data_IF_855034529587
#
_entry.id   IF_855034529587
#
_cell.length_a   1.000
_cell.length_b   1.000
_cell.length_c   1.000
_cell.angle_alpha   90.00
_cell.angle_beta   90.00
_cell.angle_gamma   90.00
#
_symmetry.space_group_name_H-M   'P 1'
#
loop_
_entity.id
_entity.type
_entity.pdbx_description
1 polymer ?
#
# COMPACT_ATOMS: atom_id res chain seq x y z
N UNK A 1 -20.37 -65.93 -9.33
CA UNK A 1 -20.24 -64.41 -9.57
C UNK A 1 -20.05 -63.62 -8.18
N UNK A 2 -20.38 -64.35 -7.11
CA UNK A 2 -20.25 -62.98 -6.22
C UNK A 2 -18.63 -63.13 -5.74
N UNK A 3 -17.45 -63.93 -5.54
CA UNK A 3 -16.57 -64.27 -5.02
C UNK A 3 -15.61 -63.17 -5.92
N UNK A 4 -15.45 -63.30 -7.49
CA UNK A 4 -14.73 -62.15 -8.19
C UNK A 4 -15.31 -60.57 -7.82
N UNK A 5 -16.63 -60.21 -7.81
CA UNK A 5 -17.08 -59.00 -6.81
C UNK A 5 -16.91 -58.50 -5.95
N UNK A 6 -16.80 -59.35 -4.76
CA UNK A 6 -16.02 -58.84 -3.24
C UNK A 6 -14.34 -58.73 -3.32
N UNK A 7 -13.90 -59.26 -4.31
CA UNK A 7 -12.18 -59.20 -4.70
C UNK A 7 -12.34 -58.00 -5.10
N UNK A 8 -12.64 -57.29 -6.20
CA UNK A 8 -12.55 -56.49 -7.18
C UNK A 8 -13.17 -55.03 -6.01
N UNK A 9 -14.22 -55.22 -5.04
CA UNK A 9 -14.64 -54.43 -4.32
C UNK A 9 -13.20 -54.02 -2.99
N UNK A 10 -12.71 -54.91 -2.10
CA UNK A 10 -11.67 -54.87 -1.10
C UNK A 10 -10.12 -54.54 -2.48
N UNK A 11 -9.81 -54.48 -3.64
CA UNK A 11 -8.91 -54.08 -4.00
C UNK A 11 -9.04 -52.77 -4.84
N UNK A 12 -10.42 -52.08 -4.88
CA UNK A 12 -10.83 -50.47 -5.22
C UNK A 12 -10.85 -49.83 -3.67
N UNK A 13 -10.90 -50.24 -2.45
CA UNK A 13 -11.18 -49.55 -1.36
C UNK A 13 -9.86 -48.13 -1.08
N UNK A 14 -8.65 -49.18 -1.24
CA UNK A 14 -7.32 -48.24 -1.21
C UNK A 14 -7.19 -47.26 -2.46
N UNK A 15 -7.93 -47.45 -3.33
CA UNK A 15 -7.82 -46.01 -4.37
C UNK A 15 -8.63 -45.05 -4.06
N UNK A 16 -9.82 -45.38 -3.15
CA UNK A 16 -10.78 -44.53 -2.98
C UNK A 16 -10.55 -43.33 -1.78
N UNK A 17 -9.44 -44.13 -1.15
CA UNK A 17 -9.38 -43.46 0.65
C UNK A 17 -8.49 -42.74 0.01
N UNK A 18 -7.18 -43.07 -0.68
CA UNK A 18 -5.88 -42.12 -1.15
C UNK A 18 -6.54 -41.24 -2.60
N UNK A 19 -7.48 -41.75 -3.23
CA UNK A 19 -8.28 -40.06 -3.99
C UNK A 19 -9.27 -39.07 -2.91
N UNK A 20 -10.33 -39.59 -2.07
CA UNK A 20 -10.36 -39.02 -1.31
C UNK A 20 -9.29 -37.94 -0.31
N UNK A 21 -8.08 -38.36 0.16
CA UNK A 21 -7.15 -37.83 0.89
C UNK A 21 -6.59 -36.80 -0.15
N UNK A 22 -6.21 -36.98 -1.20
CA UNK A 22 -5.62 -36.26 -2.40
C UNK A 22 -7.11 -35.13 -2.61
N UNK A 23 -7.89 -35.20 -2.67
CA UNK A 23 -9.34 -34.17 -3.34
C UNK A 23 -9.35 -33.41 -1.99
N UNK A 24 -8.98 -33.42 -0.71
CA UNK A 24 -9.49 -33.26 0.39
C UNK A 24 -8.11 -31.94 0.61
N UNK A 25 -6.94 -32.20 0.47
CA UNK A 25 -5.70 -31.49 0.09
C UNK A 25 -5.93 -30.72 -0.78
N UNK A 26 -6.07 -31.12 -1.92
CA UNK A 26 -6.31 -30.08 -3.32
C UNK A 26 -7.17 -28.64 -2.94
N UNK A 27 -8.54 -29.44 -2.40
CA UNK A 27 -9.75 -28.31 -1.61
C UNK A 27 -9.06 -27.20 -0.94
N UNK A 28 -8.41 -27.90 0.05
CA UNK A 28 -7.63 -27.12 1.32
C UNK A 28 -6.47 -26.51 0.75
N UNK A 29 -5.62 -26.46 0.07
CA UNK A 29 -4.80 -26.10 -0.95
C UNK A 29 -5.59 -24.38 -1.75
N UNK A 30 -6.33 -24.96 -2.42
CA UNK A 30 -7.11 -24.49 -3.38
C UNK A 30 -7.84 -22.96 -2.33
N UNK A 31 -9.14 -23.61 -1.27
CA UNK A 31 -9.60 -22.47 -0.25
C UNK A 31 -8.63 -21.77 0.22
N UNK A 32 -7.09 -21.83 0.82
CA UNK A 32 -5.94 -21.20 0.90
C UNK A 32 -5.43 -19.51 0.31
N UNK A 33 -5.04 -20.55 -0.96
CA UNK A 33 -5.13 -19.72 -2.45
C UNK A 33 -5.85 -18.74 -2.86
N UNK A 34 -7.04 -19.18 -2.83
CA UNK A 34 -8.39 -18.23 -2.95
C UNK A 34 -8.42 -16.80 -1.99
N UNK A 35 -8.15 -17.52 -0.40
CA UNK A 35 -8.12 -16.41 0.43
C UNK A 35 -7.25 -15.57 0.05
N UNK A 36 -6.25 -15.94 -0.07
CA UNK A 36 -5.01 -14.97 0.29
C UNK A 36 -5.04 -14.20 -1.22
N UNK A 37 -5.34 -14.79 -2.32
CA UNK A 37 -5.96 -13.79 -3.54
C UNK A 37 -7.14 -12.75 -3.24
N UNK A 38 -7.94 -13.30 -2.66
CA UNK A 38 -9.01 -12.28 -2.14
C UNK A 38 -8.48 -11.07 -1.21
N UNK A 39 -7.47 -11.73 0.02
CA UNK A 39 -7.04 -10.85 0.77
C UNK A 39 -6.34 -9.68 0.48
N UNK A 40 -5.58 -10.54 -1.03
CA UNK A 40 -4.46 -9.42 -1.24
C UNK A 40 -5.29 -8.18 -2.54
N UNK A 41 -6.18 -8.82 -3.23
CA UNK A 41 -6.93 -8.25 -4.10
C UNK A 41 -7.63 -6.61 -3.09
N UNK A 42 -8.81 -7.58 -1.81
CA UNK A 42 -9.29 -6.38 -1.08
C UNK A 42 -8.36 -5.52 -0.36
N UNK A 43 -7.18 -5.75 0.09
CA UNK A 43 -5.60 -4.67 0.78
C UNK A 43 -5.55 -3.80 -0.36
N UNK A 44 -5.42 -4.08 -1.61
CA UNK A 44 -4.99 -3.56 -2.80
C UNK A 44 -5.84 -2.30 -3.19
N UNK A 45 -7.42 -2.99 -3.36
CA UNK A 45 -7.88 -1.71 -3.68
C UNK A 45 -8.49 -0.63 -2.37
N UNK A 46 -8.23 -1.33 -1.26
CA UNK A 46 -8.42 -0.16 -0.16
C UNK A 46 -7.32 0.62 -0.48
N UNK A 47 -6.14 0.39 -0.41
CA UNK A 47 -4.89 1.08 -0.42
C UNK A 47 -4.91 1.82 -1.58
N UNK A 48 -5.52 1.79 -2.82
CA UNK A 48 -5.59 2.38 -4.02
C UNK A 48 -6.64 3.56 -3.54
N UNK A 49 -7.96 3.15 -2.95
CA UNK A 49 -9.10 4.55 -2.90
C UNK A 49 -8.18 5.75 -1.57
N UNK A 50 -7.78 4.75 -0.53
CA UNK A 50 -6.85 6.04 0.38
C UNK A 50 -5.77 6.57 0.00
N UNK A 51 -5.01 5.73 -1.14
CA UNK A 51 -3.76 6.39 -1.44
C UNK A 51 -3.66 7.65 -2.71
N UNK A 52 -5.13 7.51 -3.25
CA UNK A 52 -5.70 8.48 -4.23
C UNK A 52 -5.83 9.72 -3.26
N UNK A 53 -6.17 9.86 -2.11
CA UNK A 53 -6.29 11.03 -1.12
C UNK A 53 -5.19 11.15 -0.63
N UNK A 54 -4.28 10.42 0.06
CA UNK A 54 -3.07 10.87 0.36
C UNK A 54 -2.50 11.72 -0.72
N UNK A 55 -1.97 10.98 -2.36
CA UNK A 55 -1.52 11.48 -3.21
C UNK A 55 -2.08 13.01 -3.71
N UNK A 56 -3.25 13.32 -3.64
CA UNK A 56 -3.83 14.64 -3.89
C UNK A 56 -3.21 15.93 -2.80
N UNK A 57 -2.97 14.87 -1.58
CA UNK A 57 -2.20 16.19 -0.35
C UNK A 57 -0.95 16.57 -0.79
N UNK A 58 -0.21 15.70 -1.55
CA UNK A 58 1.01 16.16 -2.08
C UNK A 58 1.05 16.73 -3.36
N UNK A 59 0.00 17.21 -3.95
CA UNK A 59 0.19 17.97 -5.31
C UNK A 59 1.49 18.77 -5.47
N UNK A 60 0.91 19.62 -4.28
CA UNK A 60 1.75 21.32 -4.23
C UNK A 60 3.44 20.59 -3.44
N UNK A 61 3.89 19.37 -3.72
CA UNK A 61 5.50 18.68 -3.71
C UNK A 61 5.36 18.23 -4.78
N UNK A 62 4.59 18.43 -6.11
CA UNK A 62 5.50 18.40 -7.57
C UNK A 62 6.48 18.89 -8.28
N UNK A 63 7.09 18.20 -8.73
CA UNK A 63 8.66 18.66 -9.35
C UNK A 63 8.07 19.78 -10.19
N UNK A 64 6.86 19.78 -11.32
CA UNK A 64 6.58 20.97 -12.58
C UNK A 64 5.57 21.86 -12.41
N UNK A 65 4.95 21.95 -10.83
CA UNK A 65 3.91 22.64 -10.48
C UNK A 65 3.86 23.34 -9.27
N UNK A 66 5.64 24.03 -8.61
CA UNK A 66 5.45 24.61 -7.43
C UNK A 66 4.17 25.91 -7.57
N UNK A 67 3.54 25.66 -6.23
CA UNK A 67 2.95 26.94 -6.30
C UNK A 67 4.05 28.33 -6.03
N UNK A 68 3.82 29.29 -6.99
CA UNK A 68 4.88 30.51 -6.57
C UNK A 68 5.15 31.17 -4.98
N UNK A 69 4.12 30.93 -4.25
CA UNK A 69 4.35 31.32 -2.94
C UNK A 69 3.82 30.14 -1.95
N UNK A 70 4.95 29.24 -2.03
CA UNK A 70 4.01 28.46 -0.57
C UNK A 70 4.59 29.08 0.30
N UNK A 71 3.88 29.47 1.48
CA UNK A 71 4.81 29.66 3.17
C UNK A 71 5.20 28.34 4.34
N UNK A 72 5.55 28.86 5.26
CA UNK A 72 5.57 28.07 6.28
C UNK A 72 4.40 27.69 6.63
N UNK A 73 3.53 28.40 6.75
CA UNK A 73 1.80 28.59 7.31
C UNK A 73 1.32 27.17 6.30
N UNK A 74 1.56 27.14 4.70
CA UNK A 74 1.44 25.93 4.08
C UNK A 74 1.77 24.45 4.79
N UNK A 75 2.55 24.78 4.99
CA UNK A 75 3.82 23.42 5.68
C UNK A 75 3.41 23.06 6.91
N UNK A 76 2.84 23.57 8.06
CA UNK A 76 2.06 23.37 8.55
C UNK A 76 0.48 22.95 8.51
N UNK A 77 -0.20 23.44 7.78
CA UNK A 77 -1.37 22.99 7.11
C UNK A 77 -1.25 21.66 6.61
N UNK A 78 -0.47 21.22 5.96
CA UNK A 78 0.11 20.38 5.07
C UNK A 78 0.43 19.44 6.11
N UNK A 79 0.76 19.16 6.77
CA UNK A 79 1.63 18.20 8.67
C UNK A 79 0.05 18.21 8.62
N UNK A 80 -0.85 18.77 9.24
CA UNK A 80 -1.83 18.87 9.84
C UNK A 80 -3.17 17.95 9.32
N UNK A 81 -2.98 18.45 7.89
CA UNK A 81 -4.04 17.43 6.69
C UNK A 81 -3.23 15.71 6.80
N UNK A 82 -1.89 15.75 6.93
CA UNK A 82 -1.43 14.69 6.67
C UNK A 82 -1.86 13.66 7.81
N UNK A 83 -1.60 14.32 9.04
CA UNK A 83 -2.16 13.52 10.03
C UNK A 83 -3.31 13.12 10.52
N UNK A 84 -4.22 13.99 9.83
CA UNK A 84 -5.47 14.11 9.81
C UNK A 84 -5.79 12.57 8.96
N UNK A 85 -5.36 12.70 7.49
CA UNK A 85 -5.79 11.36 6.60
C UNK A 85 -5.22 10.36 7.51
N UNK A 86 -3.52 10.22 8.46
CA UNK A 86 -3.25 9.13 8.64
C UNK A 86 -4.34 8.39 9.94
N UNK A 87 -4.73 9.23 10.89
CA UNK A 87 -5.60 8.39 11.58
C UNK A 87 -6.84 8.55 11.47
N UNK A 88 -7.42 9.04 10.08
CA UNK A 88 -8.99 8.48 10.45
C UNK A 88 -9.12 8.10 9.06
N UNK A 89 -8.04 7.97 8.14
CA UNK A 89 -8.46 7.29 6.63
C UNK A 89 -7.42 6.60 6.38
N UNK A 90 -6.56 6.40 6.31
CA UNK A 90 -5.56 5.78 5.47
C UNK A 90 -4.25 5.06 5.59
N UNK A 91 -4.26 5.35 7.07
CA UNK A 91 -2.84 5.20 8.21
C UNK A 91 -2.71 4.03 7.96
N UNK A 92 -3.79 2.91 8.52
CA UNK A 92 -3.82 1.83 8.53
C UNK A 92 -3.25 1.05 7.54
N UNK A 93 -3.56 1.64 6.14
CA UNK A 93 -3.24 0.70 5.40
C UNK A 93 -1.99 1.09 4.33
N UNK A 94 -0.88 1.57 4.88
CA UNK A 94 0.24 1.90 4.52
C UNK A 94 1.49 0.25 4.99
N UNK A 95 1.41 -0.01 3.75
CA UNK A 95 2.71 -0.89 4.19
C UNK A 95 3.78 -0.31 4.97
N UNK A 96 4.61 -1.29 5.56
CA UNK A 96 5.77 -0.49 6.03
C UNK A 96 6.79 -0.14 5.73
N UNK A 97 7.10 -0.07 4.14
CA UNK A 97 8.06 1.00 3.78
C UNK A 97 7.39 2.10 3.20
N UNK A 98 5.98 2.25 2.42
CA UNK A 98 5.25 3.35 2.58
C UNK A 98 5.23 4.15 3.82
N UNK A 99 4.56 3.79 5.64
CA UNK A 99 4.85 4.32 6.59
C UNK A 99 5.72 4.96 7.18
N UNK A 100 7.44 3.79 6.38
CA UNK A 100 8.52 4.90 6.39
C UNK A 100 9.07 6.01 6.06
N UNK A 101 8.42 6.13 4.29
CA UNK A 101 8.26 7.35 3.62
C UNK A 101 7.44 8.28 4.57
N UNK A 102 6.45 8.24 4.70
CA UNK A 102 5.52 8.85 4.69
C UNK A 102 6.21 9.48 6.63
N UNK A 103 6.82 8.79 7.25
CA UNK A 103 6.97 9.51 8.44
C UNK A 103 8.96 10.56 8.23
N UNK A 104 8.95 9.78 7.02
CA UNK A 104 10.45 10.53 6.68
C UNK A 104 10.02 12.08 6.08
N UNK A 105 8.71 12.29 5.30
CA UNK A 105 8.17 13.41 4.72
C UNK A 105 7.40 14.17 6.13
N UNK A 106 7.00 13.50 6.96
CA UNK A 106 6.44 14.23 8.07
C UNK A 106 7.60 14.85 9.33
N UNK A 107 9.03 14.32 9.51
CA UNK A 107 10.24 14.49 9.69
C UNK A 107 10.74 15.71 9.14
N UNK A 108 10.81 15.29 7.95
CA UNK A 108 11.35 16.44 7.71
C UNK A 108 10.35 18.18 6.96
N UNK A 109 9.65 17.99 7.53
CA UNK A 109 8.20 18.96 7.35
C UNK A 109 8.45 19.90 8.86
N UNK A 110 8.81 19.04 9.80
CA UNK A 110 8.61 19.17 11.23
C UNK A 110 10.46 20.00 11.40
N UNK A 111 10.94 19.48 11.03
CA UNK A 111 12.38 20.04 10.82
C UNK A 111 12.79 21.20 10.41
N UNK A 112 12.01 21.42 9.13
CA UNK A 112 11.90 22.54 8.60
C UNK A 112 11.09 24.09 9.21
N UNK A 113 10.18 23.39 9.88
CA UNK A 113 9.06 24.29 10.80
C UNK A 113 9.81 24.12 12.48
N UNK A 114 10.61 23.73 12.37
CA UNK A 114 11.41 24.03 14.10
C UNK A 114 12.18 25.38 13.67
N UNK A 115 13.14 24.75 12.67
CA UNK A 115 13.95 26.03 12.36
C UNK A 115 13.77 27.42 11.83
N UNK A 116 12.34 27.71 11.60
CA UNK A 116 11.85 28.52 11.18
C UNK A 116 10.42 28.90 11.84
N UNK A 117 10.38 29.00 13.28
CA UNK A 117 9.13 29.46 13.89
C UNK A 117 8.43 30.61 13.62
N UNK A 118 9.10 31.74 13.52
CA UNK A 118 9.29 33.06 13.05
C UNK A 118 8.97 33.31 11.76
N UNK A 119 8.90 32.49 11.26
CA UNK A 119 8.83 32.82 9.50
C UNK A 119 7.24 32.56 8.83
N UNK A 120 6.63 31.89 9.61
CA UNK A 120 5.34 31.94 9.31
C UNK A 120 4.72 32.17 8.01
N UNK A 121 4.57 33.54 7.58
CA UNK A 121 3.92 34.48 6.14
C UNK A 121 5.05 34.28 5.32
N UNK A 122 6.20 33.84 5.43
CA UNK A 122 7.59 33.88 4.83
C UNK A 122 7.53 32.59 3.61
N UNK A 123 7.68 33.07 2.27
CA UNK A 123 7.97 31.96 1.45
C UNK A 123 8.83 31.27 1.50
N UNK A 124 8.78 29.79 1.65
CA UNK A 124 9.60 28.64 1.86
C UNK A 124 10.97 28.77 0.82
N UNK A 125 12.53 29.25 0.91
CA UNK A 125 13.16 29.30 0.29
C UNK A 125 13.34 27.67 -1.19
N UNK A 126 13.41 28.15 -2.01
CA UNK A 126 13.78 26.64 -3.21
C UNK A 126 14.47 25.75 -2.77
N UNK A 127 15.65 25.78 -1.95
CA UNK A 127 16.44 25.16 -1.70
C UNK A 127 15.86 23.97 -0.55
N UNK A 128 14.97 24.38 0.12
CA UNK A 128 14.02 23.37 1.51
C UNK A 128 12.67 23.25 0.89
N UNK A 129 12.30 23.48 0.00
CA UNK A 129 11.28 22.84 -1.02
C UNK A 129 12.09 22.05 -1.79
N UNK A 130 12.93 22.11 -2.43
CA UNK A 130 13.79 21.02 -2.90
C UNK A 130 13.76 19.64 -2.46
N UNK A 131 14.16 19.78 -1.10
CA UNK A 131 14.32 18.61 -0.04
C UNK A 131 13.04 18.26 0.26
N UNK A 132 11.81 19.22 0.62
CA UNK A 132 10.46 18.56 1.20
C UNK A 132 9.90 17.66 -0.53
N UNK A 133 10.61 18.04 -1.29
CA UNK A 133 10.34 17.66 -2.98
C UNK A 133 10.36 16.01 -3.17
N UNK A 134 11.72 15.88 -2.42
CA UNK A 134 12.31 14.52 -2.95
C UNK A 134 11.61 13.88 -1.84
N UNK A 135 11.48 13.91 -0.57
CA UNK A 135 10.58 13.25 0.39
C UNK A 135 9.05 13.13 -0.10
N UNK A 136 8.61 14.12 -0.34
CA UNK A 136 7.17 13.61 -1.45
C UNK A 136 7.33 12.95 -2.50
N UNK A 137 8.31 12.78 -3.46
CA UNK A 137 8.58 12.08 -4.16
C UNK A 137 8.95 10.15 -4.15
N UNK A 138 9.71 10.55 -2.62
CA UNK A 138 10.06 9.11 -1.85
C UNK A 138 8.87 8.40 -1.44
N UNK A 139 7.61 9.00 -0.95
CA UNK A 139 6.92 8.99 -0.39
C UNK A 139 5.69 8.07 -1.59
N UNK A 140 5.33 9.02 -2.85
CA UNK A 140 4.57 9.00 -3.93
C UNK A 140 5.14 7.27 -4.72
N UNK A 141 6.81 7.45 -4.35
CA UNK A 141 7.11 6.26 -4.90
C UNK A 141 6.77 5.00 -4.28
N UNK A 142 6.49 4.79 -3.22
CA UNK A 142 6.60 3.86 -1.94
C UNK A 142 5.02 3.66 -2.18
N UNK A 143 4.11 4.41 -2.41
CA UNK A 143 2.74 4.30 -2.35
C UNK A 143 2.48 3.51 -4.00
N UNK A 144 3.11 3.68 -4.83
CA UNK A 144 3.04 3.16 -6.17
C UNK A 144 3.27 1.65 -6.00
N UNK A 145 4.45 1.78 -5.65
CA UNK A 145 5.42 0.26 -5.59
C UNK A 145 4.32 -0.73 -4.65
N UNK A 146 3.48 -0.89 -3.75
CA UNK A 146 2.57 -0.91 -2.56
C UNK A 146 1.17 -1.69 -3.32
N UNK A 147 1.01 -0.85 -4.39
CA UNK A 147 -0.34 -1.23 -5.28
C UNK A 147 0.09 -1.98 -6.24
N UNK A 148 0.96 -2.02 -7.02
CA UNK A 148 1.87 -2.39 -8.46
C UNK A 148 1.49 -1.50 -9.62
N UNK A 149 1.02 -0.45 -9.38
CA UNK A 149 0.09 0.56 -10.69
C UNK A 149 1.09 1.01 -11.57
N UNK A 150 2.49 1.18 -11.32
CA UNK A 150 3.80 1.88 -12.22
C UNK A 150 4.35 0.34 -12.67
N UNK A 151 3.83 -0.50 -12.65
CA UNK A 151 4.57 -1.71 -13.25
C UNK A 151 3.72 -2.58 -14.71
N UNK A 152 4.57 -2.63 -15.59
CA UNK A 152 3.90 -3.21 -16.88
C UNK A 152 2.75 -4.35 -16.73
N UNK A 153 1.70 -4.43 -16.96
CA UNK A 153 1.01 -6.05 -16.96
C UNK A 153 1.28 -6.92 -17.65
N UNK A 154 1.60 -8.06 -16.51
CA UNK A 154 2.44 -9.24 -17.10
C UNK A 154 0.85 -9.98 -17.56
N UNK A 155 0.31 -9.39 -18.44
CA UNK A 155 -0.33 -10.79 -19.44
C UNK A 155 0.51 -11.06 -20.36
N UNK A 156 0.69 -12.45 -20.31
CA UNK A 156 1.13 -13.43 -20.97
C UNK A 156 0.00 -14.29 -21.25
#
# INVERSE_FOLDING_TARGET
MGEKFVTEIINALPGVFVGALITYLFAVFKLRKELEFKYDTDLRDKRITQYLELWKLLEDLAKYARPKERTFADLEKLTASLREWYFQKGGLFLSDNSRDSYFDLQEAIRNVLTSHIEAKEQTVPETIYEELRQTGSSLRTALVRDVGTRQEAKLN
#
